data_IF_212569154886
#
_entry.id   IF_212569154886
#
_cell.length_a   1.000
_cell.length_b   1.000
_cell.length_c   1.000
_cell.angle_alpha   90.00
_cell.angle_beta   90.00
_cell.angle_gamma   90.00
#
_symmetry.space_group_name_H-M   'P 1'
#
loop_
_entity.id
_entity.type
_entity.pdbx_description
1 polymer ?
#
# COMPACT_ATOMS: atom_id res chain seq x y z
N UNK A 1 12.54 -16.05 -2.15
CA UNK A 1 11.32 -15.87 -1.21
C UNK A 1 11.16 -17.04 -0.33
N UNK A 2 11.20 -16.59 0.59
CA UNK A 2 10.85 -17.64 1.67
C UNK A 2 9.42 -18.10 2.10
N UNK A 3 9.20 -19.57 1.60
CA UNK A 3 7.69 -19.75 1.80
C UNK A 3 7.19 -19.60 3.38
N UNK A 4 6.10 -19.26 3.42
CA UNK A 4 5.21 -18.57 4.82
C UNK A 4 5.96 -17.58 5.38
N UNK A 5 6.72 -16.50 4.64
CA UNK A 5 7.11 -15.06 5.50
C UNK A 5 6.19 -14.39 4.99
N UNK A 6 6.10 -13.60 6.49
CA UNK A 6 4.96 -12.52 6.49
C UNK A 6 5.81 -10.91 6.51
N UNK A 7 6.20 -10.47 5.43
CA UNK A 7 7.19 -9.15 5.37
C UNK A 7 6.16 -7.91 5.10
N UNK A 8 6.63 -6.58 6.31
CA UNK A 8 5.62 -5.78 6.02
C UNK A 8 6.75 -4.14 6.05
N UNK A 9 6.61 -3.61 5.00
CA UNK A 9 7.38 -2.22 5.07
C UNK A 9 6.38 -1.38 5.07
N UNK A 10 6.23 -0.91 6.31
CA UNK A 10 5.59 0.08 6.82
C UNK A 10 5.66 1.81 6.66
N UNK A 11 4.88 2.37 5.52
CA UNK A 11 5.84 3.87 5.32
C UNK A 11 5.66 4.85 6.13
N UNK A 12 4.42 4.67 7.26
CA UNK A 12 4.94 5.93 8.19
C UNK A 12 4.48 4.92 10.18
N UNK A 13 4.27 5.65 11.00
CA UNK A 13 4.30 4.86 12.13
C UNK A 13 2.73 4.69 12.52
N UNK A 14 1.72 4.96 11.73
CA UNK A 14 0.35 4.03 11.91
C UNK A 14 0.49 2.56 11.45
N UNK A 15 0.98 2.40 10.11
CA UNK A 15 1.14 1.52 9.34
C UNK A 15 2.17 0.75 9.95
N UNK A 16 3.34 1.77 10.96
CA UNK A 16 3.92 0.31 12.20
C UNK A 16 3.26 -0.41 13.00
N UNK A 17 2.46 0.24 13.82
CA UNK A 17 1.40 -0.38 14.54
C UNK A 17 0.73 -1.33 14.76
N UNK A 18 0.20 -0.97 12.86
CA UNK A 18 -0.92 -2.02 12.61
C UNK A 18 0.17 -3.17 12.56
N UNK A 19 1.35 -3.27 12.00
CA UNK A 19 2.17 -4.36 11.18
C UNK A 19 2.78 -4.80 12.55
N UNK A 20 2.72 -4.18 13.65
CA UNK A 20 3.42 -4.94 15.29
C UNK A 20 2.01 -5.98 15.70
N UNK A 21 0.81 -4.79 15.64
CA UNK A 21 -0.67 -5.97 15.49
C UNK A 21 -0.91 -7.06 14.66
N UNK A 22 -0.56 -7.44 13.53
CA UNK A 22 -0.67 -7.98 12.41
C UNK A 22 0.61 -9.25 13.13
N UNK A 23 1.95 -8.63 13.49
CA UNK A 23 2.77 -9.62 13.71
C UNK A 23 2.56 -10.51 15.09
N UNK A 24 2.10 -9.80 15.98
CA UNK A 24 1.40 -10.54 17.42
C UNK A 24 0.26 -11.30 17.13
N UNK A 25 -0.87 -10.73 15.95
CA UNK A 25 -1.97 -12.38 16.21
C UNK A 25 -1.79 -13.29 14.97
N UNK A 26 -0.66 -13.03 14.90
CA UNK A 26 -0.02 -14.12 13.54
C UNK A 26 0.44 -15.16 14.01
N UNK A 27 -0.37 -16.40 14.41
CA UNK A 27 -0.11 -17.54 14.88
C UNK A 27 0.73 -18.84 14.03
N UNK A 28 0.46 -18.29 12.01
CA UNK A 28 0.81 -19.38 11.46
C UNK A 28 2.23 -18.97 10.79
N UNK A 29 2.52 -18.35 11.35
CA UNK A 29 4.18 -18.04 10.71
C UNK A 29 5.18 -16.56 11.16
N UNK A 30 6.25 -16.50 10.66
CA UNK A 30 7.26 -15.13 10.99
C UNK A 30 7.01 -13.96 10.22
N UNK A 31 6.41 -12.86 11.23
CA UNK A 31 6.26 -11.53 9.90
C UNK A 31 7.99 -11.38 10.65
N UNK A 32 8.38 -10.24 9.16
CA UNK A 32 9.26 -8.96 9.15
C UNK A 32 9.07 -8.08 9.46
N UNK A 33 9.25 -7.08 10.44
CA UNK A 33 8.88 -5.95 10.41
C UNK A 33 10.59 -5.49 9.42
N UNK A 34 10.13 -4.52 7.97
CA UNK A 34 11.04 -4.01 7.89
C UNK A 34 11.26 -2.39 7.67
N UNK A 35 11.82 -1.63 8.85
CA UNK A 35 11.42 -0.59 9.47
C UNK A 35 12.87 0.74 8.02
N UNK A 36 12.52 2.10 8.06
CA UNK A 36 14.00 2.67 7.90
C UNK A 36 14.12 3.42 8.83
N UNK A 37 15.18 3.57 8.65
CA UNK A 37 16.39 4.01 9.60
C UNK A 37 15.94 6.07 9.74
N UNK A 38 15.67 6.41 8.91
CA UNK A 38 15.26 7.64 8.57
C UNK A 38 13.41 8.11 8.59
N UNK A 39 13.47 9.12 9.15
CA UNK A 39 11.92 9.69 10.35
C UNK A 39 11.59 9.63 8.47
N UNK A 40 9.90 9.19 8.44
CA UNK A 40 9.02 9.35 7.24
C UNK A 40 8.07 10.19 7.81
N UNK A 41 7.69 10.49 6.68
CA UNK A 41 6.09 11.82 6.37
C UNK A 41 4.65 11.28 6.85
N UNK A 42 4.46 11.46 8.16
CA UNK A 42 2.83 10.55 7.93
C UNK A 42 1.61 11.20 7.00
N UNK A 43 0.92 9.76 6.31
CA UNK A 43 0.09 10.28 5.66
C UNK A 43 -1.72 10.41 6.18
N UNK A 44 -2.19 11.50 5.66
CA UNK A 44 -3.43 11.65 6.10
C UNK A 44 -4.24 10.75 5.60
N UNK A 45 -5.22 10.15 6.27
CA UNK A 45 -6.00 8.88 6.05
C UNK A 45 -7.07 9.03 6.78
N UNK A 46 -8.52 8.38 5.95
CA UNK A 46 -9.54 8.50 6.34
C UNK A 46 -9.73 6.84 7.28
N UNK A 47 -10.66 6.80 7.83
CA UNK A 47 -11.12 6.00 8.92
C UNK A 47 -11.07 4.50 7.60
N UNK A 48 -11.87 4.18 6.72
CA UNK A 48 -11.56 3.71 5.80
C UNK A 48 -10.32 2.94 5.40
N UNK A 49 -9.50 3.84 4.95
CA UNK A 49 -8.11 3.41 4.39
C UNK A 49 -7.28 3.04 5.53
N UNK A 50 -7.38 3.29 6.98
CA UNK A 50 -7.02 2.77 8.15
C UNK A 50 -7.28 1.11 8.12
N UNK A 51 -8.39 1.17 7.98
CA UNK A 51 -9.13 -0.34 8.26
C UNK A 51 -8.48 -1.26 6.66
N UNK A 52 -7.93 -0.64 5.60
CA UNK A 52 -7.71 -1.44 4.33
C UNK A 52 -5.97 -1.58 4.78
N UNK A 53 -5.76 -0.73 5.75
CA UNK A 53 -3.89 -0.99 5.95
C UNK A 53 -3.82 -2.53 6.12
N UNK A 54 -4.22 -2.93 7.01
CA UNK A 54 -4.53 -4.29 7.78
C UNK A 54 -4.95 -5.26 6.18
N UNK A 55 -5.38 -4.71 5.36
CA UNK A 55 -5.72 -5.71 4.49
C UNK A 55 -4.53 -6.24 3.00
N UNK A 56 -3.16 -4.95 3.75
CA UNK A 56 -1.70 -5.45 2.77
C UNK A 56 -1.74 -4.53 1.85
N UNK A 57 -3.12 -3.64 1.14
CA UNK A 57 -2.76 -2.81 0.64
C UNK A 57 -3.96 -2.12 -0.15
N UNK A 58 -4.07 -0.42 -0.12
CA UNK A 58 -4.97 0.38 -0.06
C UNK A 58 -4.94 1.56 -0.95
N UNK A 59 -6.14 2.04 -1.74
CA UNK A 59 -6.00 3.17 -2.70
C UNK A 59 -5.68 4.30 -1.31
N UNK A 60 -4.47 5.50 -1.58
CA UNK A 60 -4.16 6.36 -0.63
C UNK A 60 -4.49 7.79 -1.22
N UNK A 61 -4.65 7.97 -2.29
CA UNK A 61 -4.84 8.67 -3.13
C UNK A 61 -5.42 8.49 -4.16
N UNK A 62 -6.69 8.98 -4.89
CA UNK A 62 -7.78 8.64 -5.72
C UNK A 62 -7.81 10.13 -7.03
N UNK A 63 -8.05 9.45 -8.51
CA UNK A 63 -7.99 10.06 -8.92
C UNK A 63 -9.71 10.40 -9.11
N UNK A 64 -9.93 11.92 -9.67
CA UNK A 64 -11.04 12.27 -10.23
C UNK A 64 -11.44 11.62 -11.59
N UNK A 65 -12.13 10.69 -11.27
CA UNK A 65 -12.79 9.67 -12.39
C UNK A 65 -12.75 7.82 -12.34
N UNK A 66 -13.32 7.15 -12.56
CA UNK A 66 -13.67 5.79 -12.47
C UNK A 66 -11.92 5.13 -13.30
N UNK A 67 -11.33 5.46 -14.18
CA UNK A 67 -10.59 5.00 -14.70
C UNK A 67 -9.29 5.78 -14.80
N UNK A 68 -8.34 5.17 -13.69
CA UNK A 68 -6.72 6.13 -13.90
C UNK A 68 -6.07 5.68 -15.04
N UNK A 69 -5.35 6.56 -15.45
CA UNK A 69 -4.34 6.46 -16.32
C UNK A 69 -3.11 5.49 -16.42
N UNK A 70 -2.26 6.26 -14.84
CA UNK A 70 -1.38 6.06 -14.37
C UNK A 70 -1.93 5.47 -12.84
N UNK A 71 -1.29 4.04 -12.41
CA UNK A 71 -1.23 3.33 -10.73
C UNK A 71 0.69 2.99 -10.40
N UNK A 72 0.32 4.33 -9.20
CA UNK A 72 2.03 4.14 -8.30
C UNK A 72 1.67 3.12 -7.72
N UNK A 73 2.23 2.22 -7.03
CA UNK A 73 2.71 0.99 -6.58
C UNK A 73 3.85 1.70 -5.87
N UNK A 74 3.66 1.97 -4.29
CA UNK A 74 4.74 2.22 -3.45
C UNK A 74 4.93 1.98 -2.42
N UNK A 75 5.68 1.27 -1.36
CA UNK A 75 5.89 0.80 -0.24
C UNK A 75 6.65 1.55 0.86
N UNK A 76 6.88 1.50 1.87
CA UNK A 76 8.09 2.60 2.96
C UNK A 76 8.02 3.80 2.64
N UNK A 77 9.63 4.31 2.33
CA UNK A 77 9.56 5.84 2.32
C UNK A 77 9.96 5.83 0.98
N UNK A 78 9.24 5.05 -0.33
CA UNK A 78 8.84 5.60 -1.28
C UNK A 78 7.44 6.02 -1.65
N UNK A 79 6.80 5.89 -0.35
CA UNK A 79 5.13 6.36 -0.56
C UNK A 79 5.38 8.09 -0.80
N UNK A 80 6.28 8.62 -0.06
CA UNK A 80 6.20 9.93 -0.09
C UNK A 80 6.26 10.80 -1.21
N UNK A 81 7.69 10.15 -2.27
CA UNK A 81 8.22 10.34 -3.10
C UNK A 81 6.89 10.34 -4.41
N UNK A 82 6.01 8.75 -4.21
CA UNK A 82 4.85 8.77 -4.90
C UNK A 82 4.01 9.79 -4.74
N UNK A 83 3.39 10.34 -3.57
CA UNK A 83 2.65 11.04 -3.93
C UNK A 83 2.99 12.71 -4.33
N UNK A 84 4.31 12.70 -3.77
CA UNK A 84 4.60 13.99 -4.66
C UNK A 84 5.01 14.06 -6.14
N UNK A 85 5.42 12.78 -6.70
CA UNK A 85 5.00 12.61 -7.99
C UNK A 85 3.31 12.18 -9.04
N UNK A 86 2.32 12.34 -8.01
CA UNK A 86 0.80 12.42 -7.99
C UNK A 86 0.71 13.43 -8.59
N UNK A 87 1.16 14.46 -6.96
CA UNK A 87 0.65 16.14 -6.72
C UNK A 87 1.11 16.54 -8.63
N UNK A 88 2.22 16.43 -8.46
CA UNK A 88 2.69 17.26 -10.22
C UNK A 88 1.79 16.47 -11.46
N UNK A 89 1.54 15.01 -11.77
CA UNK A 89 1.04 14.96 -12.63
C UNK A 89 -0.41 15.28 -13.17
N UNK A 90 -1.29 15.12 -11.39
CA UNK A 90 -2.59 15.81 -11.17
C UNK A 90 -2.59 16.96 -11.74
N UNK A 91 -1.42 18.46 -11.61
CA UNK A 91 -1.69 19.44 -12.13
C UNK A 91 -1.64 19.38 -13.34
N UNK A 92 -0.62 18.69 -14.13
CA UNK A 92 -0.33 18.65 -15.65
C UNK A 92 -1.99 17.79 -16.43
N UNK A 93 -2.95 17.29 -15.09
CA UNK A 93 -4.12 16.51 -15.49
C UNK A 93 -4.01 15.04 -16.01
N UNK A 94 -2.82 14.77 -15.76
CA UNK A 94 -3.14 12.89 -16.03
C UNK A 94 -3.68 12.63 -14.37
N UNK A 95 -4.79 11.63 -15.03
CA UNK A 95 -5.11 10.90 -14.27
C UNK A 95 -4.51 9.36 -13.15
N UNK A 96 -3.73 9.89 -12.16
CA UNK A 96 -2.87 8.94 -11.48
C UNK A 96 -3.46 8.23 -10.07
N UNK A 97 -3.24 7.55 -9.36
CA UNK A 97 -3.39 6.74 -8.42
C UNK A 97 -2.21 6.36 -7.68
N UNK A 98 -2.40 6.56 -6.65
CA UNK A 98 -1.17 5.84 -5.38
C UNK A 98 -1.79 4.89 -4.49
N UNK A 99 -1.21 3.74 -4.47
CA UNK A 99 -1.03 2.13 -3.80
C UNK A 99 -0.30 1.85 -3.18
N UNK A 100 -0.32 2.61 -1.73
CA UNK A 100 0.56 1.82 -1.05
C UNK A 100 0.36 0.14 -0.91
N UNK A 101 1.50 -0.60 -1.11
CA UNK A 101 1.16 -2.11 -1.02
C UNK A 101 2.11 -2.42 0.09
N UNK A 102 1.82 -3.56 0.79
CA UNK A 102 2.95 -4.53 1.21
C UNK A 102 3.32 -5.64 0.11
N UNK A 103 4.55 -6.19 0.20
CA UNK A 103 5.32 -7.09 -0.48
C UNK A 103 4.20 -8.44 -0.56
N UNK A 104 3.73 -8.91 -1.99
CA UNK A 104 3.17 -10.12 -2.13
C UNK A 104 3.67 -10.97 -1.61
N UNK A 105 2.47 -11.88 -0.49
CA UNK A 105 2.63 -12.77 0.26
C UNK A 105 1.37 -14.10 -0.82
N UNK A 106 2.00 -15.28 -0.69
CA UNK A 106 1.12 -16.59 -1.78
C UNK A 106 -0.36 -16.06 -1.58
N UNK A 107 -1.02 -15.31 -1.07
CA UNK A 107 -2.18 -15.27 -1.16
C UNK A 107 -2.52 -14.21 -1.58
N UNK A 108 -2.04 -12.86 -1.93
CA UNK A 108 -2.47 -12.20 -2.75
C UNK A 108 -3.36 -11.44 -3.87
N UNK A 109 -4.53 -12.46 -4.33
CA UNK A 109 -5.34 -12.39 -5.02
C UNK A 109 -6.51 -11.36 -5.59
N UNK A 110 -6.40 -10.78 -4.23
CA UNK A 110 -7.22 -9.28 -4.48
C UNK A 110 -6.26 -8.10 -4.87
N UNK A 111 -4.95 -7.92 -5.04
CA UNK A 111 -4.57 -6.88 -5.33
C UNK A 111 -4.16 -6.79 -7.14
N UNK A 112 -4.89 -8.01 -7.87
CA UNK A 112 -4.99 -8.04 -9.29
C UNK A 112 -6.23 -6.69 -9.64
N UNK A 113 -7.17 -7.07 -8.34
CA UNK A 113 -8.41 -6.52 -8.53
C UNK A 113 -8.47 -5.15 -8.42
N UNK A 114 -7.98 -4.66 -7.22
CA UNK A 114 -8.12 -3.37 -6.75
C UNK A 114 -6.63 -2.24 -8.12
N UNK A 115 -5.80 -2.80 -8.78
CA UNK A 115 -4.89 -2.41 -9.46
C UNK A 115 -5.01 -2.52 -11.01
N UNK A 116 -6.33 -3.11 -11.55
CA UNK A 116 -6.64 -3.20 -12.90
C UNK A 116 -8.24 -4.07 -12.99
N UNK A 117 -8.72 -3.24 -13.37
CA UNK A 117 -10.23 -3.45 -13.41
C UNK A 117 -10.69 -4.93 -14.91
N UNK A 118 -9.83 -4.59 -15.61
CA UNK A 118 -9.64 -5.68 -16.68
C UNK A 118 -9.42 -7.34 -16.35
N UNK A 119 -8.64 -7.42 -15.00
CA UNK A 119 -8.35 -8.70 -14.13
C UNK A 119 -9.25 -9.43 -13.56
N UNK A 120 -10.56 -9.11 -13.85
CA UNK A 120 -11.71 -10.04 -13.93
C UNK A 120 -11.49 -11.23 -14.57
N UNK A 121 -11.06 -12.11 -14.44
CA UNK A 121 -11.11 -13.92 -15.36
C UNK A 121 -12.67 -14.05 -15.68
N UNK A 122 -13.02 -14.75 -16.71
CA UNK A 122 -14.34 -15.32 -16.52
C UNK A 122 -14.37 -16.46 -15.21
#
# INVERSE_FOLDING_TARGET
MTPNMSTWRPCDQVESAIAWKYGVERQDGPTALILSRQNLAQQERTAEQLANVARGGYVLKECTGSQPELIFIATGSEVELAVAAWDKLTAEGVKARVFPCRPPTRSTSRMRLIANPYCRKP
#
